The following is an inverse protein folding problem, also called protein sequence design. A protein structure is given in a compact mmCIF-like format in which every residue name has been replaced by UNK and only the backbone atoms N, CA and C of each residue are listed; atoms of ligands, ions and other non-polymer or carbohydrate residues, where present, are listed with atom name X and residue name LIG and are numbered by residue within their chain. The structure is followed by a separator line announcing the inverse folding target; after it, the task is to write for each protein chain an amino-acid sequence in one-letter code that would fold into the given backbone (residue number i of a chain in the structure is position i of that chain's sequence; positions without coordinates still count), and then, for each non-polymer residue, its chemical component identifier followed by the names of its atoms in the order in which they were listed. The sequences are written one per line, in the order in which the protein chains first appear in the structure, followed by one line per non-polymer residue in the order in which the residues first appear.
data_IF_743346805772
#
_entry.id   IF_743346805772
#
_cell.length_a   1.000
_cell.length_b   1.000
_cell.length_c   1.000
_cell.angle_alpha   90.00
_cell.angle_beta   90.00
_cell.angle_gamma   90.00
#
_symmetry.space_group_name_H-M   'P 1'
#
loop_
_entity.id
_entity.type
_entity.pdbx_description
1 polymer ?
#
# COMPACT_ATOMS: atom_id res chain seq x y z
N UNK A 1 5.16 22.52 -0.91
CA UNK A 1 4.71 21.44 -1.97
C UNK A 1 3.55 20.01 -1.70
N UNK A 2 2.66 20.58 -2.51
CA UNK A 2 1.24 19.43 -1.91
C UNK A 2 1.63 18.36 -2.78
N UNK A 3 1.00 17.22 -1.89
CA UNK A 3 1.10 15.78 -2.90
C UNK A 3 -0.13 15.80 -3.28
N UNK A 4 0.24 16.13 -5.14
CA UNK A 4 -0.85 16.78 -5.72
C UNK A 4 -1.79 15.53 -6.70
N UNK A 5 -1.06 14.32 -6.31
CA UNK A 5 -1.71 13.11 -7.05
C UNK A 5 -2.63 12.30 -6.27
N UNK A 6 -3.44 12.20 -6.33
CA UNK A 6 -4.91 11.61 -6.41
C UNK A 6 -4.52 10.13 -6.08
N UNK A 7 -4.64 9.16 -4.89
CA UNK A 7 -4.72 7.92 -5.67
C UNK A 7 -5.31 7.41 -6.79
N UNK A 8 -6.45 8.09 -7.35
CA UNK A 8 -7.47 7.91 -8.60
C UNK A 8 -6.56 8.14 -9.61
N UNK A 9 -5.94 9.38 -9.14
CA UNK A 9 -5.09 9.64 -11.11
C UNK A 9 -3.60 8.68 -11.11
N UNK A 10 -2.91 8.31 -9.61
CA UNK A 10 -2.07 7.14 -9.91
C UNK A 10 -2.55 5.86 -10.13
N UNK A 11 -3.58 6.09 -9.91
CA UNK A 11 -4.40 4.18 -10.42
C UNK A 11 -4.89 4.65 -12.09
N UNK A 12 -5.02 5.69 -12.39
CA UNK A 12 -5.71 5.65 -13.89
C UNK A 12 -3.98 5.69 -14.82
N UNK A 13 -2.88 6.31 -13.51
CA UNK A 13 -1.29 6.12 -14.53
C UNK A 13 -1.06 4.56 -14.66
N UNK A 14 -1.50 3.51 -14.01
CA UNK A 14 -1.24 2.73 -13.47
C UNK A 14 -1.90 1.83 -14.83
N UNK A 15 -2.53 2.10 -15.72
CA UNK A 15 -2.80 1.95 -16.97
C UNK A 15 -3.56 -0.37 -16.74
N UNK A 16 -4.99 -0.23 -16.21
CA UNK A 16 -4.87 -1.40 -15.38
C UNK A 16 -4.56 -2.74 -14.61
N UNK A 17 -2.87 -2.31 -14.33
CA UNK A 17 -2.18 -2.85 -12.97
C UNK A 17 -2.74 -2.96 -11.62
N UNK A 18 -3.85 -1.51 -11.58
CA UNK A 18 -4.56 -1.96 -10.21
C UNK A 18 -5.27 -3.18 -10.20
N UNK A 19 -5.27 -4.30 -9.28
CA UNK A 19 -6.51 -5.41 -8.87
C UNK A 19 -8.08 -4.62 -8.73
N UNK A 20 -8.71 -5.53 -9.27
CA UNK A 20 -10.28 -4.91 -9.47
C UNK A 20 -10.43 -5.12 -8.12
N UNK A 21 -9.78 -6.02 -6.49
CA UNK A 21 -10.40 -5.67 -5.20
C UNK A 21 -9.35 -5.00 -4.32
N UNK A 22 -8.79 -4.39 -4.67
CA UNK A 22 -7.56 -2.97 -4.20
C UNK A 22 -8.64 -2.27 -3.91
N UNK A 23 -9.13 -1.73 -2.55
CA UNK A 23 -10.02 -0.71 -2.28
C UNK A 23 -9.24 0.36 -2.68
N UNK A 24 -10.26 1.65 -2.58
CA UNK A 24 -10.13 3.03 -2.41
C UNK A 24 -10.20 3.66 -1.42
N UNK A 25 -8.92 3.80 -0.36
CA UNK A 25 -8.61 3.97 0.65
C UNK A 25 -8.89 5.88 0.76
N UNK A 26 -9.53 5.96 2.11
CA UNK A 26 -9.31 7.79 1.86
C UNK A 26 -8.32 8.36 2.82
N UNK A 27 -7.03 8.57 1.61
CA UNK A 27 -5.91 8.90 2.12
C UNK A 27 -6.06 10.95 3.31
N UNK A 28 -7.38 11.28 2.78
CA UNK A 28 -7.66 12.40 3.57
C UNK A 28 -7.69 12.28 4.87
N UNK A 29 -8.82 11.38 5.45
CA UNK A 29 -8.99 10.60 6.87
C UNK A 29 -7.68 10.17 7.23
N UNK A 30 -7.29 9.29 6.16
CA UNK A 30 -5.55 8.94 7.25
C UNK A 30 -4.57 10.01 7.70
N UNK A 31 -5.03 11.42 6.53
CA UNK A 31 -3.65 12.60 6.91
C UNK A 31 -4.12 13.22 7.91
N UNK A 32 -5.39 13.53 8.12
CA UNK A 32 -6.43 14.32 9.56
C UNK A 32 -6.04 13.28 10.60
N UNK A 33 -6.38 11.45 10.40
CA UNK A 33 -5.70 11.18 11.67
C UNK A 33 -3.95 10.78 12.36
N UNK A 34 -3.14 10.87 11.15
CA UNK A 34 -1.96 11.31 11.51
C UNK A 34 -1.33 12.76 12.02
N UNK A 35 -2.44 13.46 11.34
CA UNK A 35 -2.12 14.98 12.37
C UNK A 35 -2.43 15.06 13.88
N UNK A 36 -4.05 14.66 13.90
CA UNK A 36 -4.10 14.08 15.47
C UNK A 36 -3.45 13.77 16.11
N UNK A 37 -2.40 12.28 15.64
CA UNK A 37 -1.75 11.20 16.31
C UNK A 37 -0.14 11.85 16.15
N UNK A 38 0.27 12.86 15.68
CA UNK A 38 2.00 13.55 15.30
C UNK A 38 2.48 13.73 16.55
N UNK A 39 1.62 14.41 17.31
CA UNK A 39 2.42 14.88 18.95
C UNK A 39 3.13 15.77 19.21
N UNK A 40 3.45 16.26 17.27
CA UNK A 40 4.90 17.66 17.33
C UNK A 40 3.92 18.97 17.26
N UNK A 41 4.62 19.64 18.19
CA UNK A 41 3.92 21.24 18.20
C UNK A 41 4.50 22.48 17.16
N UNK A 42 5.45 21.59 16.42
CA UNK A 42 6.01 22.83 15.07
C UNK A 42 5.34 22.35 14.26
N UNK A 43 4.70 23.21 13.16
CA UNK A 43 3.87 23.36 12.26
C UNK A 43 4.57 22.48 11.12
N UNK A 44 5.85 23.02 10.77
CA UNK A 44 7.06 22.28 9.76
C UNK A 44 6.89 20.71 10.33
N UNK A 45 7.14 20.48 11.53
CA UNK A 45 7.35 19.22 12.00
C UNK A 45 6.13 18.77 11.76
N UNK A 46 4.88 18.80 12.00
CA UNK A 46 3.90 18.12 11.57
C UNK A 46 3.47 17.87 9.83
N UNK A 47 3.50 18.99 9.41
CA UNK A 47 3.57 18.90 7.96
C UNK A 47 4.66 17.86 7.06
N UNK A 48 5.86 17.54 8.02
CA UNK A 48 6.76 16.28 7.23
C UNK A 48 6.20 15.14 7.73
N UNK A 49 5.45 15.34 8.91
CA UNK A 49 5.25 13.68 9.19
C UNK A 49 4.11 13.09 8.55
N UNK A 50 2.71 14.37 8.86
CA UNK A 50 1.81 13.82 7.63
C UNK A 50 2.43 13.51 6.18
N UNK A 51 3.32 14.24 5.95
CA UNK A 51 3.90 14.51 4.00
C UNK A 51 4.29 13.28 3.93
N UNK A 52 5.39 12.04 5.19
CA UNK A 52 6.47 11.06 5.11
C UNK A 52 4.81 9.78 5.21
N UNK A 53 4.37 10.08 5.72
CA UNK A 53 2.86 9.02 6.36
C UNK A 53 1.69 8.92 4.67
N UNK A 54 1.85 9.68 4.07
CA UNK A 54 1.09 9.68 3.10
C UNK A 54 1.64 9.43 1.67
N UNK A 55 3.21 9.84 1.64
CA UNK A 55 3.83 9.09 0.54
C UNK A 55 4.06 7.39 1.42
N UNK A 56 4.11 7.06 2.28
CA UNK A 56 4.57 5.34 2.56
C UNK A 56 2.64 5.10 2.02
N UNK A 57 1.53 5.59 2.10
CA UNK A 57 0.61 4.96 1.42
C UNK A 57 0.79 4.56 0.14
N UNK A 58 0.93 6.11 -1.02
CA UNK A 58 1.21 5.88 -2.04
C UNK A 58 2.05 4.82 -2.62
N UNK A 59 3.42 4.76 -2.00
CA UNK A 59 4.37 3.24 -2.23
C UNK A 59 3.78 2.15 -1.86
N UNK A 60 2.97 2.04 -1.09
CA UNK A 60 2.41 0.75 -0.42
C UNK A 60 1.61 -0.04 -1.75
N UNK A 61 0.46 1.23 -1.71
CA UNK A 61 -0.22 1.18 -3.39
C UNK A 61 0.28 0.57 -4.42
N UNK A 62 0.89 1.17 -5.03
CA UNK A 62 1.83 1.00 -6.01
C UNK A 62 2.75 -0.31 -5.86
N UNK A 63 3.18 -0.96 -5.05
CA UNK A 63 3.87 -2.17 -4.45
C UNK A 63 2.78 -3.09 -4.56
N UNK A 64 1.24 -2.67 -3.68
CA UNK A 64 0.39 -3.79 -4.44
C UNK A 64 -0.01 -3.96 -5.65
N UNK A 65 0.03 -2.84 -6.36
CA UNK A 65 -0.15 -3.38 -7.70
C UNK A 65 0.59 -3.83 -8.33
N UNK A 66 2.10 -3.38 -8.09
CA UNK A 66 3.07 -4.34 -8.85
C UNK A 66 3.33 -5.60 -8.67
N UNK A 67 2.72 -6.27 -7.64
CA UNK A 67 2.90 -7.34 -6.86
C UNK A 67 1.84 -8.10 -7.52
N UNK A 68 0.59 -8.21 -7.89
CA UNK A 68 -0.26 -8.68 -8.19
C UNK A 68 -0.58 -9.11 -9.79
N UNK A 69 -0.04 -7.48 -10.70
CA UNK A 69 -0.29 -7.45 -11.88
C UNK A 69 0.29 -8.61 -12.43
N UNK A 70 -0.01 -9.00 -13.07
CA UNK A 70 0.29 -9.81 -14.65
C UNK A 70 1.68 -9.12 -15.60
N UNK A 71 2.14 -8.46 -15.19
CA UNK A 71 3.17 -8.30 -16.40
C UNK A 71 4.39 -9.03 -15.80
N UNK A 72 5.13 -9.10 -17.24
CA UNK A 72 6.45 -9.88 -17.05
C UNK A 72 7.32 -10.03 -15.85
N UNK A 73 8.02 -10.58 -15.51
CA UNK A 73 9.15 -10.80 -14.82
C UNK A 73 10.23 -9.76 -14.50
N UNK A 74 9.84 -8.30 -13.87
CA UNK A 74 10.92 -7.36 -14.00
C UNK A 74 11.39 -7.38 -12.58
N UNK A 75 12.69 -6.92 -12.35
CA UNK A 75 13.56 -6.59 -11.18
C UNK A 75 13.64 -5.59 -10.64
N UNK A 76 12.66 -4.99 -10.96
CA UNK A 76 12.20 -4.25 -10.20
C UNK A 76 10.76 -4.47 -8.96
N UNK A 77 10.18 -5.47 -9.06
CA UNK A 77 8.94 -5.47 -8.15
C UNK A 77 10.11 -5.78 -6.97
N UNK A 78 9.21 -5.33 -5.89
CA UNK A 78 9.87 -4.50 -4.32
C UNK A 78 9.11 -6.61 -3.65
N UNK A 79 8.22 -6.94 -3.80
CA UNK A 79 7.09 -7.82 -3.44
C UNK A 79 7.02 -9.11 -4.84
N UNK A 80 6.66 -10.23 -4.40
CA UNK A 80 6.41 -11.79 -4.91
C UNK A 80 5.21 -11.90 -4.26
N UNK A 81 3.47 -12.02 -5.50
CA UNK A 81 2.69 -12.87 -5.10
C UNK A 81 3.17 -14.24 -4.84
N UNK A 82 2.88 -15.19 -3.87
CA UNK A 82 3.68 -16.42 -3.46
C UNK A 82 2.00 -16.96 -3.91
N UNK A 83 1.09 -17.21 -3.36
CA UNK A 83 -0.55 -17.34 -3.32
C UNK A 83 -1.16 -16.58 -3.96
N UNK A 84 -2.04 -16.84 -4.50
CA UNK A 84 -2.84 -15.87 -5.29
C UNK A 84 -4.19 -16.42 -4.82
N UNK A 85 -4.59 -16.65 -3.75
CA UNK A 85 -5.65 -17.72 -3.17
C UNK A 85 -6.72 -16.27 -2.86
N UNK A 86 -8.23 -16.72 -3.06
CA UNK A 86 -8.97 -14.93 -2.99
C UNK A 86 -9.41 -15.04 -1.45
N UNK A 87 -9.71 -16.47 -0.94
CA UNK A 87 -10.00 -16.27 0.52
C UNK A 87 -9.17 -15.64 1.19
N UNK A 88 -7.53 -16.00 1.12
CA UNK A 88 -6.71 -15.01 1.84
C UNK A 88 -6.51 -13.42 2.13
N UNK A 89 -6.86 -13.18 0.63
CA UNK A 89 -6.76 -11.95 0.11
C UNK A 89 -8.45 -11.52 0.94
N UNK A 90 -9.45 -11.92 1.01
CA UNK A 90 -10.40 -11.38 1.78
C UNK A 90 -10.76 -11.20 3.24
N UNK A 91 -9.98 -12.28 3.18
CA UNK A 91 -9.45 -12.30 5.10
C UNK A 91 -8.31 -11.12 5.47
N UNK A 92 -7.33 -10.99 4.82
CA UNK A 92 -6.36 -9.80 4.97
C UNK A 92 -7.47 -8.25 4.53
N UNK A 93 -8.40 -8.28 3.72
CA UNK A 93 -9.46 -7.28 3.43
C UNK A 93 -9.87 -6.74 4.31
N UNK A 94 -11.17 -8.08 5.43
CA UNK A 94 -11.96 -7.81 6.10
C UNK A 94 -11.09 -7.60 7.44
N UNK A 95 -9.77 -7.96 7.80
CA UNK A 95 -9.32 -7.61 8.32
C UNK A 95 -8.80 -6.11 8.72
N UNK A 96 -8.09 -6.03 7.86
CA UNK A 96 -7.71 -4.43 6.95
C UNK A 96 -8.73 -3.81 7.11
N UNK A 97 -9.84 -3.85 6.82
CA UNK A 97 -11.43 -2.70 7.36
C UNK A 97 -11.67 -2.91 8.66
N UNK A 98 -11.70 -3.81 9.14
CA UNK A 98 -11.87 -3.39 10.84
C UNK A 98 -11.45 -2.59 11.86
N UNK A 99 -9.91 -1.28 11.11
CA UNK A 99 -9.91 -0.92 11.34
C UNK A 99 -10.16 0.58 11.30
N UNK A 100 -10.03 1.61 12.24
CA UNK A 100 -10.93 2.42 12.32
C UNK A 100 -10.65 3.39 11.19
N UNK A 101 -9.47 3.25 10.77
CA UNK A 101 -8.39 4.19 9.41
C UNK A 101 -8.13 2.94 8.50
N UNK A 102 -8.32 2.13 7.78
CA UNK A 102 -7.87 1.22 7.28
C UNK A 102 -6.53 2.04 6.14
N UNK A 103 -5.74 1.20 5.91
CA UNK A 103 -4.74 1.84 4.91
C UNK A 103 -4.22 0.58 3.80
N UNK A 104 -3.30 1.38 2.95
CA UNK A 104 -2.26 0.23 2.11
C UNK A 104 -1.31 -0.46 2.69
N UNK A 105 -0.80 0.42 3.30
CA UNK A 105 0.56 -0.30 3.92
C UNK A 105 0.15 -1.21 5.34
N UNK A 106 -1.49 -0.26 6.32
CA UNK A 106 -1.91 -2.09 6.57
C UNK A 106 -2.18 -3.31 6.07
N UNK A 107 -3.16 -3.15 5.06
CA UNK A 107 -3.16 -4.06 4.25
C UNK A 107 -2.02 -4.90 3.34
N UNK A 108 -0.91 -4.22 3.33
CA UNK A 108 0.55 -4.56 2.52
C UNK A 108 0.87 -5.94 4.11
N UNK A 109 0.90 -5.07 5.11
CA UNK A 109 1.69 -5.88 6.40
C UNK A 109 0.70 -6.86 5.90
N UNK A 110 -0.69 -6.75 6.37
CA UNK A 110 -1.78 -7.97 6.38
C UNK A 110 -1.03 -9.28 5.74
N UNK A 111 -0.98 -8.64 4.08
CA UNK A 111 -0.37 -10.01 3.35
C UNK A 111 0.57 -10.37 3.36
N UNK A 112 1.90 -9.76 3.53
CA UNK A 112 2.82 -10.37 3.87
C UNK A 112 2.61 -11.33 5.30
N UNK A 113 2.09 -11.28 6.25
CA UNK A 113 1.67 -11.56 7.33
C UNK A 113 0.86 -13.31 7.76
N UNK A 114 0.42 -13.28 6.26
CA UNK A 114 -0.47 -14.10 5.94
C UNK A 114 0.49 -15.47 4.77
N UNK A 115 1.53 -14.76 4.17
CA UNK A 115 2.69 -15.60 3.16
C UNK A 115 1.77 -15.20 1.47
N UNK A 116 0.79 -14.14 1.69
CA UNK A 116 0.27 -14.28 0.03
C UNK A 116 1.36 -12.96 -0.71
N UNK A 117 2.56 -12.60 0.21
CA UNK A 117 3.22 -11.79 -0.34
C UNK A 117 4.62 -11.60 0.41
N UNK A 118 5.67 -11.70 -0.38
CA UNK A 118 6.95 -11.80 0.11
C UNK A 118 7.90 -10.95 -0.33
N UNK A 119 8.45 -10.03 0.50
CA UNK A 119 9.77 -9.17 0.11
C UNK A 119 10.43 -9.96 -0.65
N UNK A 120 10.69 -9.86 -2.25
CA UNK A 120 11.80 -10.30 -3.19
C UNK A 120 13.02 -10.70 -2.06
N UNK A 121 13.83 -9.85 -1.96
CA UNK A 121 14.93 -10.17 -1.11
C UNK A 121 14.81 -11.35 -0.13
N UNK A 122 13.84 -12.12 0.17
CA UNK A 122 13.55 -13.37 0.77
C UNK A 122 13.33 -14.17 -0.05
N UNK A 123 12.74 -13.97 -1.47
CA UNK A 123 12.22 -15.25 -2.32
C UNK A 123 12.89 -16.34 -2.59
N UNK A 124 12.83 -17.06 -2.82
CA UNK A 124 13.75 -18.43 -2.79
C UNK A 124 13.80 -18.12 -4.11
N UNK A 125 13.01 -17.93 -5.35
CA UNK A 125 12.86 -18.07 -6.56
C UNK A 125 13.38 -17.31 -7.60
N UNK A 126 13.79 -16.06 -7.05
CA UNK A 126 14.53 -15.24 -7.53
C UNK A 126 15.74 -15.24 -8.54
N UNK A 127 15.92 -15.15 -9.30
CA UNK A 127 17.33 -15.00 -10.21
C UNK A 127 18.33 -14.18 -8.89
N UNK A 128 19.77 -13.90 -8.66
CA UNK A 128 20.47 -13.26 -8.17
C UNK A 128 21.02 -12.20 -9.12
#
# INVERSE_FOLDING_TARGET
MTLTASIDEIASSLDGLDPPWLPRYDLRAYAAKVDNECGYTSDMMVGMEIHTKMFEEVVAFVQLCGAFAQLHPSDARQYACMRDDRAGIDDALARNASHACPTYTGLLALLIERGILVPRAQNPASPR
#
